data_IF_517301966178
#
_entry.id   IF_517301966178
#
_cell.length_a   1.000
_cell.length_b   1.000
_cell.length_c   1.000
_cell.angle_alpha   90.00
_cell.angle_beta   90.00
_cell.angle_gamma   90.00
#
_symmetry.space_group_name_H-M   'P 1'
#
loop_
_entity.id
_entity.type
_entity.pdbx_description
1 polymer ?
#
# COMPACT_ATOMS: atom_id res chain seq x y z
N UNK A 1 -9.06 32.45 -9.19
CA UNK A 1 -7.98 32.89 -9.41
C UNK A 1 -7.10 31.82 -10.39
N UNK A 2 -6.76 31.67 -11.76
CA UNK A 2 -5.77 30.68 -11.62
C UNK A 2 -4.06 30.83 -11.34
N UNK A 3 -3.59 29.82 -10.63
CA UNK A 3 -2.52 30.03 -10.15
C UNK A 3 -1.58 29.38 -11.35
N UNK A 4 -0.68 30.90 -11.72
CA UNK A 4 0.64 30.69 -12.80
C UNK A 4 1.81 30.38 -11.67
N UNK A 5 2.45 28.95 -11.76
CA UNK A 5 4.14 28.75 -11.48
C UNK A 5 4.95 28.79 -12.40
N UNK A 6 5.85 29.74 -12.35
CA UNK A 6 7.39 29.68 -13.37
C UNK A 6 6.96 29.76 -14.63
N UNK A 7 5.46 30.69 -14.85
CA UNK A 7 5.41 31.24 -15.89
C UNK A 7 4.51 29.68 -17.29
N UNK A 8 4.87 28.36 -16.21
CA UNK A 8 5.10 27.19 -17.24
C UNK A 8 3.50 26.50 -16.88
N UNK A 9 3.14 27.11 -15.86
CA UNK A 9 2.10 26.53 -15.22
C UNK A 9 0.79 26.82 -14.93
N UNK A 10 -0.29 26.69 -15.37
CA UNK A 10 -1.68 27.50 -14.66
C UNK A 10 -2.72 26.27 -14.27
N UNK A 11 -2.97 26.81 -12.79
CA UNK A 11 -4.42 25.84 -12.27
C UNK A 11 -5.45 26.30 -11.29
N UNK A 12 -6.13 25.69 -10.82
CA UNK A 12 -6.55 25.95 -9.36
C UNK A 12 -5.57 25.55 -8.55
N UNK A 13 -5.39 26.34 -7.63
CA UNK A 13 -4.34 26.22 -6.28
C UNK A 13 -5.08 25.41 -5.36
N UNK A 14 -4.39 24.12 -5.00
CA UNK A 14 -5.19 23.55 -3.72
C UNK A 14 -4.38 23.27 -2.68
N UNK A 15 -4.92 24.00 -1.62
CA UNK A 15 -3.68 23.86 0.01
C UNK A 15 -4.28 22.95 0.65
N UNK A 16 -2.99 22.17 0.94
CA UNK A 16 -3.56 21.32 2.34
C UNK A 16 -3.06 22.04 3.62
N UNK A 17 -3.65 22.00 4.60
CA UNK A 17 -3.53 22.27 6.39
C UNK A 17 -3.50 21.50 7.15
N UNK A 18 -2.41 21.60 7.63
CA UNK A 18 -2.35 20.19 8.88
C UNK A 18 -2.90 21.17 10.36
N UNK A 19 -3.91 20.56 10.71
CA UNK A 19 -3.78 21.66 12.33
C UNK A 19 -3.20 20.39 13.59
N UNK A 20 -2.44 21.23 14.03
CA UNK A 20 -1.67 20.20 14.59
C UNK A 20 -2.22 19.85 16.19
N UNK A 21 -3.56 20.85 16.60
CA UNK A 21 -3.59 20.54 17.66
C UNK A 21 -5.66 20.53 17.53
N UNK A 22 -6.40 20.63 18.66
CA UNK A 22 -7.70 19.89 18.71
C UNK A 22 -8.36 21.35 17.69
N UNK A 23 -8.77 21.16 16.35
CA UNK A 23 -9.58 21.84 15.77
C UNK A 23 -10.93 22.10 16.72
N UNK A 24 -11.41 23.38 17.24
CA UNK A 24 -12.97 23.12 17.49
C UNK A 24 -13.38 23.23 16.67
N UNK A 25 -14.35 22.21 16.37
CA UNK A 25 -15.11 21.35 15.11
C UNK A 25 -16.23 22.64 14.59
N UNK A 26 -16.13 23.39 15.37
CA UNK A 26 -17.54 24.30 14.78
C UNK A 26 -16.93 25.49 13.75
N UNK A 27 -15.91 25.05 13.24
CA UNK A 27 -15.29 25.91 12.12
C UNK A 27 -15.58 25.23 10.37
N UNK A 28 -15.91 23.35 11.29
CA UNK A 28 -16.20 22.17 10.10
C UNK A 28 -17.82 22.16 9.67
N UNK A 29 -18.66 23.40 10.26
CA UNK A 29 -20.09 22.88 10.01
C UNK A 29 -20.37 23.42 8.80
N UNK A 30 -19.97 22.84 7.64
CA UNK A 30 -20.63 23.46 6.51
C UNK A 30 -21.26 22.08 5.46
N UNK A 31 -21.64 22.24 5.16
CA UNK A 31 -22.26 20.98 4.01
C UNK A 31 -21.31 20.85 2.89
N UNK A 32 -20.08 21.45 2.92
CA UNK A 32 -19.11 21.43 1.68
C UNK A 32 -18.10 20.59 2.05
N UNK A 33 -17.81 20.16 3.69
CA UNK A 33 -16.86 19.65 4.10
C UNK A 33 -17.31 17.59 4.25
N UNK A 34 -16.23 16.98 3.62
CA UNK A 34 -15.83 15.80 3.73
C UNK A 34 -15.35 15.20 4.88
N UNK A 35 -15.52 14.56 5.89
CA UNK A 35 -14.93 13.77 6.68
C UNK A 35 -14.33 12.92 6.42
N UNK A 36 -13.14 12.37 5.81
CA UNK A 36 -12.50 11.21 5.55
C UNK A 36 -12.14 10.22 7.02
N UNK A 37 -12.70 8.89 7.07
CA UNK A 37 -11.62 8.38 8.32
C UNK A 37 -11.00 7.13 6.98
N UNK A 38 -10.42 6.84 8.21
CA UNK A 38 -9.07 5.20 7.16
C UNK A 38 -9.94 4.64 6.32
N UNK A 39 -11.04 4.32 7.11
CA UNK A 39 -12.21 3.17 6.19
C UNK A 39 -12.83 3.86 5.12
N UNK A 40 -13.25 4.86 5.40
CA UNK A 40 -14.33 5.73 4.63
C UNK A 40 -13.57 6.56 2.86
N UNK A 41 -12.18 6.90 2.95
CA UNK A 41 -11.35 6.93 2.44
C UNK A 41 -11.68 5.53 1.37
N UNK A 42 -11.30 4.55 1.49
CA UNK A 42 -11.78 3.56 0.21
C UNK A 42 -12.60 3.46 -0.26
N UNK A 43 -13.82 3.93 0.46
CA UNK A 43 -15.34 3.71 -0.13
C UNK A 43 -15.75 5.33 -0.81
N UNK A 44 -15.10 6.58 -0.52
CA UNK A 44 -15.68 7.55 -0.54
C UNK A 44 -14.75 8.03 -1.69
N UNK A 45 -13.75 7.60 -1.79
CA UNK A 45 -12.75 8.09 -3.03
C UNK A 45 -13.02 7.30 -4.04
N UNK A 46 -13.46 7.47 -5.18
CA UNK A 46 -13.90 6.78 -6.15
C UNK A 46 -13.04 7.70 -7.66
N UNK A 47 -12.57 9.00 -7.61
CA UNK A 47 -12.21 9.36 -8.65
C UNK A 47 -10.09 9.48 -7.76
N UNK A 48 -9.94 8.89 -9.00
CA UNK A 48 -8.55 8.83 -9.32
C UNK A 48 -7.81 10.24 -9.06
N UNK A 49 -7.92 11.15 -9.08
CA UNK A 49 -7.87 12.33 -9.41
C UNK A 49 -7.71 12.96 -7.77
N UNK A 50 -8.89 12.63 -7.00
CA UNK A 50 -9.30 12.97 -5.65
C UNK A 50 -8.55 12.18 -5.08
N UNK A 51 -8.02 11.11 -5.15
CA UNK A 51 -7.30 9.90 -4.68
C UNK A 51 -6.20 10.47 -4.59
N UNK A 52 -5.51 10.50 -5.64
CA UNK A 52 -4.38 11.50 -5.73
C UNK A 52 -3.77 12.47 -5.02
N UNK A 53 -4.78 13.43 -4.92
CA UNK A 53 -4.74 14.71 -4.11
C UNK A 53 -4.79 14.52 -2.74
N UNK A 54 -5.94 13.89 -2.20
CA UNK A 54 -5.52 13.45 -1.03
C UNK A 54 -4.22 12.95 -0.51
N UNK A 55 -3.74 11.56 -1.32
CA UNK A 55 -2.25 11.00 -1.09
C UNK A 55 -0.88 12.18 -0.86
N UNK A 56 -1.19 13.19 -1.93
CA UNK A 56 -0.55 14.49 -1.95
C UNK A 56 -0.57 15.02 -0.73
N UNK A 57 -1.76 15.88 -0.94
CA UNK A 57 -1.95 16.34 0.56
C UNK A 57 -1.52 15.62 1.91
N UNK A 58 -2.00 14.40 1.86
CA UNK A 58 -1.23 13.73 3.53
C UNK A 58 -0.16 13.42 3.50
N UNK A 59 0.89 12.96 2.59
CA UNK A 59 2.58 13.06 2.46
C UNK A 59 2.92 13.97 2.72
N UNK A 60 2.90 15.03 1.62
CA UNK A 60 2.99 16.39 2.31
C UNK A 60 3.23 16.62 4.07
N UNK A 61 1.65 16.96 4.54
CA UNK A 61 1.59 17.56 5.44
C UNK A 61 2.24 16.54 6.67
N UNK A 62 2.49 15.17 6.59
CA UNK A 62 2.90 14.27 7.38
C UNK A 62 4.26 14.40 7.36
N UNK A 63 4.94 14.69 6.43
CA UNK A 63 6.61 14.94 6.39
C UNK A 63 7.08 16.55 6.67
N UNK A 64 6.06 17.16 6.37
CA UNK A 64 6.41 18.63 7.28
C UNK A 64 6.31 18.90 8.27
N UNK A 65 5.20 18.17 8.79
CA UNK A 65 4.87 18.18 10.22
C UNK A 65 6.04 16.60 11.24
N UNK A 66 6.59 16.10 10.83
CA UNK A 66 7.71 15.13 11.18
C UNK A 66 9.24 15.83 11.27
N UNK A 67 9.60 16.83 10.01
CA UNK A 67 10.60 16.94 9.82
C UNK A 67 10.91 19.03 10.26
N UNK A 68 11.64 18.92 11.08
CA UNK A 68 11.41 20.63 12.06
C UNK A 68 13.16 20.73 12.18
N UNK A 69 14.64 20.11 11.58
CA UNK A 69 15.51 20.08 12.27
C UNK A 69 16.06 19.87 10.45
N UNK A 70 17.28 20.54 10.24
CA UNK A 70 18.08 20.26 9.36
C UNK A 70 18.82 19.26 9.64
N UNK A 71 18.96 18.22 8.91
CA UNK A 71 19.38 16.78 8.95
C UNK A 71 21.32 16.88 9.50
N UNK A 72 22.08 17.95 8.42
CA UNK A 72 23.46 18.68 8.40
C UNK A 72 23.53 19.02 9.59
N UNK A 73 23.01 19.57 10.27
CA UNK A 73 23.79 20.48 11.39
C UNK A 73 22.52 21.07 12.25
N UNK A 74 21.16 20.42 12.61
CA UNK A 74 20.32 20.13 13.35
C UNK A 74 19.58 21.32 13.66
N UNK A 75 19.72 22.32 12.78
CA UNK A 75 19.25 24.06 12.89
C UNK A 75 17.84 23.72 12.53
N UNK A 76 16.76 25.12 12.38
CA UNK A 76 15.74 24.81 11.82
C UNK A 76 15.79 25.10 10.61
N UNK A 77 14.37 24.15 10.18
CA UNK A 77 14.04 24.38 8.14
C UNK A 77 13.50 25.20 8.16
N UNK A 78 13.23 25.88 6.86
CA UNK A 78 11.88 26.31 6.13
C UNK A 78 11.75 25.91 4.66
N UNK A 79 10.45 25.39 4.90
CA UNK A 79 9.44 25.06 3.70
C UNK A 79 9.35 25.96 2.67
N UNK A 80 10.04 25.23 1.34
CA UNK A 80 9.37 26.17 0.04
C UNK A 80 9.10 26.03 -1.06
N UNK A 81 8.85 26.08 -2.14
CA UNK A 81 8.22 25.94 -3.32
C UNK A 81 6.85 25.22 -2.73
N UNK A 82 5.89 25.96 -2.46
CA UNK A 82 5.06 25.45 -1.50
C UNK A 82 4.93 23.69 -1.10
N UNK A 83 5.64 24.12 0.10
CA UNK A 83 5.90 22.99 1.14
C UNK A 83 6.71 21.71 0.43
N UNK A 84 6.91 21.64 -0.56
CA UNK A 84 7.77 20.62 -1.16
C UNK A 84 8.99 20.41 -1.20
N UNK A 85 9.56 20.92 -0.97
CA UNK A 85 11.55 21.16 -0.33
C UNK A 85 11.33 22.13 0.90
N UNK A 86 12.35 21.75 1.47
CA UNK A 86 13.23 22.20 2.87
C UNK A 86 14.04 22.90 2.15
N UNK A 87 14.85 24.13 3.25
CA UNK A 87 15.86 24.67 3.17
C UNK A 87 16.50 24.82 4.72
N UNK A 88 17.77 24.67 5.07
CA UNK A 88 18.18 24.99 6.39
C UNK A 88 18.67 26.52 6.44
N UNK A 89 17.76 26.92 7.58
CA UNK A 89 17.75 28.49 7.71
C UNK A 89 19.64 29.11 8.62
N UNK A 90 19.99 28.35 8.82
CA UNK A 90 21.81 28.65 8.86
C UNK A 90 22.22 28.72 7.74
N UNK A 91 22.69 29.95 7.70
CA UNK A 91 23.20 30.75 6.33
C UNK A 91 24.81 29.77 5.59
N UNK A 92 24.95 29.15 6.63
CA UNK A 92 26.56 28.53 5.95
C UNK A 92 26.64 27.28 6.03
N UNK A 93 25.28 26.50 6.70
CA UNK A 93 25.08 25.32 6.50
C UNK A 93 24.47 25.12 4.39
N UNK A 94 25.50 23.63 4.17
CA UNK A 94 25.10 23.76 2.66
C UNK A 94 24.37 23.90 1.99
N UNK A 95 23.22 23.17 3.49
CA UNK A 95 21.58 22.98 2.89
C UNK A 95 21.08 24.45 2.52
N UNK A 96 21.60 25.29 2.94
CA UNK A 96 20.60 26.19 2.90
C UNK A 96 20.72 27.46 1.53
N UNK A 97 21.87 26.58 0.68
CA UNK A 97 21.40 26.97 -0.39
C UNK A 97 20.48 26.13 -1.31
N UNK A 98 18.94 26.25 -1.82
CA UNK A 98 18.29 26.45 -2.69
C UNK A 98 18.23 25.54 -4.02
N UNK A 99 19.64 25.80 -4.66
CA UNK A 99 20.19 25.53 -5.60
C UNK A 99 20.93 23.88 -5.32
N UNK A 100 21.30 23.92 -4.21
CA UNK A 100 22.47 22.96 -4.29
C UNK A 100 21.46 21.61 -3.81
N UNK A 101 21.19 21.18 -4.58
CA UNK A 101 20.55 19.43 -4.72
C UNK A 101 20.97 18.45 -4.29
N UNK A 102 22.35 18.34 -3.42
CA UNK A 102 22.93 17.20 -3.44
C UNK A 102 22.22 16.52 -1.85
N UNK A 103 21.05 16.61 -1.25
CA UNK A 103 20.85 16.25 -0.28
C UNK A 103 19.13 16.00 -1.04
N UNK A 104 18.84 14.67 -0.56
CA UNK A 104 17.24 13.83 -0.94
C UNK A 104 16.86 14.07 0.04
N UNK A 105 17.46 14.25 1.29
CA UNK A 105 16.49 14.60 2.73
C UNK A 105 15.53 16.25 2.89
N UNK A 106 16.33 16.89 1.76
CA UNK A 106 15.53 17.92 1.56
C UNK A 106 14.06 18.27 0.68
N UNK A 107 13.54 16.69 0.04
CA UNK A 107 12.37 16.58 -0.39
C UNK A 107 11.48 15.56 0.43
N UNK A 108 10.25 15.10 0.38
CA UNK A 108 9.36 13.85 1.01
C UNK A 108 10.12 12.68 0.56
N UNK A 109 10.02 11.98 1.22
CA UNK A 109 10.16 10.27 1.07
C UNK A 109 9.24 9.66 0.49
N UNK A 110 9.27 8.59 -0.57
CA UNK A 110 8.50 7.21 -0.45
C UNK A 110 9.33 6.83 -0.14
N UNK A 111 8.25 5.16 0.70
CA UNK A 111 9.24 3.68 0.90
C UNK A 111 8.65 3.03 0.19
N UNK A 112 9.52 2.30 -0.74
CA UNK A 112 8.84 1.46 -1.53
C UNK A 112 8.43 -0.10 -0.74
N UNK A 113 7.25 -0.59 -1.12
CA UNK A 113 7.08 -1.50 -0.62
C UNK A 113 6.72 -2.66 -1.63
N UNK A 114 6.87 -3.82 -1.90
CA UNK A 114 6.97 -4.82 -2.29
C UNK A 114 5.39 -5.01 -1.75
N UNK A 115 4.57 -5.83 -3.33
CA UNK A 115 2.94 -6.74 -2.59
C UNK A 115 2.83 -7.44 -3.59
N UNK A 116 3.09 -8.94 -3.18
CA UNK A 116 3.27 -10.10 -4.02
C UNK A 116 1.83 -11.27 -4.09
N UNK A 117 1.41 -11.34 -5.01
CA UNK A 117 0.48 -12.53 -4.97
C UNK A 117 1.44 -13.88 -5.79
N UNK A 118 1.33 -14.97 -5.38
CA UNK A 118 2.23 -15.87 -5.09
C UNK A 118 0.74 -16.75 -6.13
N UNK A 119 1.31 -17.63 -7.56
CA UNK A 119 0.15 -18.69 -7.85
C UNK A 119 0.97 -19.73 -8.72
N UNK A 120 0.16 -20.84 -8.63
CA UNK A 120 0.98 -21.62 -9.27
C UNK A 120 1.23 -21.54 -11.07
N UNK A 121 1.73 -22.68 -11.50
CA UNK A 121 2.48 -22.26 -12.99
C UNK A 121 1.01 -22.23 -13.89
N UNK A 122 0.42 -23.24 -13.22
CA UNK A 122 -1.50 -23.34 -14.06
C UNK A 122 -2.24 -22.16 -13.99
N UNK A 123 -1.70 -21.17 -12.76
CA UNK A 123 -2.97 -20.16 -12.37
C UNK A 123 -4.01 -20.71 -11.46
N UNK A 124 -3.85 -22.18 -11.60
CA UNK A 124 -5.27 -22.81 -10.38
C UNK A 124 -5.34 -22.53 -9.21
N UNK A 125 -3.97 -22.06 -8.27
CA UNK A 125 -4.06 -21.35 -7.33
C UNK A 125 -3.20 -20.84 -6.71
N UNK A 126 -3.79 -19.90 -5.78
CA UNK A 126 -3.10 -18.33 -5.54
C UNK A 126 -2.81 -18.46 -3.83
N UNK A 127 -1.76 -18.25 -3.39
CA UNK A 127 -1.56 -18.02 -1.74
C UNK A 127 -1.68 -16.78 -1.50
N UNK A 128 -2.69 -16.91 -0.04
CA UNK A 128 -2.73 -15.73 0.57
C UNK A 128 -2.77 -16.29 2.19
N UNK A 129 -2.57 -14.69 2.36
CA UNK A 129 -1.78 -14.53 3.37
C UNK A 129 -2.69 -13.67 5.04
N UNK A 130 -2.76 -14.15 5.90
CA UNK A 130 -3.49 -13.38 7.40
C UNK A 130 -2.46 -12.97 7.96
N UNK A 131 -2.45 -11.58 8.28
CA UNK A 131 -1.13 -10.40 9.05
C UNK A 131 -1.95 -10.85 10.45
N UNK A 132 -1.39 -10.21 11.42
CA UNK A 132 -1.95 -10.32 12.97
C UNK A 132 -2.26 -8.92 12.88
N UNK A 133 -2.39 -7.89 12.23
CA UNK A 133 -3.38 -6.81 12.18
C UNK A 133 -5.30 -7.26 12.09
N UNK A 134 -5.20 -6.49 12.82
CA UNK A 134 -6.69 -6.94 13.45
C UNK A 134 -7.70 -5.21 12.21
N UNK A 135 -8.55 -5.69 11.41
CA UNK A 135 -9.96 -5.09 10.56
C UNK A 135 -10.55 -4.59 11.30
N UNK A 136 -10.94 -5.96 12.78
CA UNK A 136 -12.44 -5.48 13.21
C UNK A 136 -12.25 -6.67 13.77
N UNK A 137 -13.54 -6.51 14.94
CA UNK A 137 -14.48 -7.66 15.87
C UNK A 137 -14.90 -8.47 14.91
N UNK A 138 -14.67 -10.20 14.46
CA UNK A 138 -15.06 -10.99 13.49
C UNK A 138 -14.65 -10.84 12.48
N UNK A 139 -13.53 -10.21 11.70
CA UNK A 139 -13.49 -9.98 10.61
C UNK A 139 -11.52 -11.04 10.04
N UNK A 140 -11.76 -11.52 9.62
CA UNK A 140 -10.57 -12.32 8.92
C UNK A 140 -10.48 -11.67 7.49
N UNK A 141 -9.13 -11.39 7.06
CA UNK A 141 -9.01 -10.63 5.85
C UNK A 141 -7.48 -11.76 5.33
N UNK A 142 -7.63 -12.05 4.56
CA UNK A 142 -6.71 -12.64 3.46
C UNK A 142 -6.37 -11.73 2.52
N UNK A 143 -4.96 -11.69 2.09
CA UNK A 143 -4.23 -10.60 0.94
C UNK A 143 -2.98 -11.03 0.84
N UNK A 144 -2.39 -10.59 -0.35
CA UNK A 144 -1.13 -11.10 -0.85
C UNK A 144 -0.15 -10.33 0.47
N UNK A 145 0.95 -11.34 0.16
CA UNK A 145 2.09 -11.13 1.26
C UNK A 145 2.48 -9.57 0.33
N UNK A 146 3.49 -8.68 1.72
CA UNK A 146 3.92 -7.29 1.34
C UNK A 146 4.31 -7.45 2.31
N UNK A 147 6.14 -6.63 2.20
CA UNK A 147 6.79 -6.33 2.98
C UNK A 147 7.73 -4.97 2.40
N UNK A 148 8.45 -4.38 3.19
CA UNK A 148 9.26 -2.86 2.21
C UNK A 148 10.40 -3.66 2.19
N UNK A 149 11.18 -3.32 0.94
CA UNK A 149 12.50 -3.02 0.26
C UNK A 149 13.02 -2.36 1.14
N UNK A 150 14.63 -3.76 1.41
CA UNK A 150 15.92 -2.69 1.93
C UNK A 150 16.51 -1.92 0.92
N UNK A 151 17.34 -1.19 1.57
CA UNK A 151 18.67 -0.61 0.53
C UNK A 151 18.95 -1.85 -0.38
N UNK A 152 19.34 -1.08 -1.51
CA UNK A 152 19.98 -1.50 -2.37
C UNK A 152 19.44 -2.80 -3.14
N UNK A 153 18.40 -3.46 -2.52
CA UNK A 153 17.49 -4.27 -3.72
C UNK A 153 16.58 -4.08 -4.70
N UNK A 154 16.32 -5.18 -5.41
CA UNK A 154 15.75 -4.52 -7.16
C UNK A 154 14.11 -5.15 -6.14
N UNK A 155 13.18 -4.54 -7.18
CA UNK A 155 11.86 -5.24 -6.80
C UNK A 155 11.53 -6.46 -6.81
N UNK A 156 12.55 -7.19 -7.90
CA UNK A 156 12.38 -9.15 -8.09
C UNK A 156 12.99 -9.59 -6.74
N UNK A 157 14.53 -8.74 -6.28
CA UNK A 157 14.79 -9.73 -4.84
C UNK A 157 14.22 -9.47 -3.49
N UNK A 158 13.75 -8.05 -3.29
CA UNK A 158 12.52 -7.84 -2.34
C UNK A 158 11.72 -8.90 -2.06
N UNK A 159 10.28 -9.29 -3.55
CA UNK A 159 9.73 -10.19 -4.00
C UNK A 159 10.11 -11.33 -3.20
N UNK A 160 11.11 -12.00 -3.50
CA UNK A 160 11.87 -13.19 -3.63
C UNK A 160 12.07 -13.43 -2.03
N UNK A 161 12.45 -12.58 -1.02
CA UNK A 161 13.03 -12.04 0.32
C UNK A 161 11.71 -12.35 0.87
N UNK A 162 11.06 -11.44 1.02
CA UNK A 162 9.68 -11.46 1.62
C UNK A 162 8.51 -12.70 1.31
N UNK A 163 8.94 -12.51 0.15
CA UNK A 163 7.73 -14.54 0.16
C UNK A 163 8.34 -15.70 0.46
N UNK A 164 10.16 -15.62 0.68
CA UNK A 164 10.33 -16.44 1.70
C UNK A 164 10.25 -16.82 3.22
N UNK A 165 10.32 -15.16 3.58
CA UNK A 165 10.43 -15.09 4.75
C UNK A 165 9.14 -14.95 5.48
N UNK A 166 8.31 -14.79 4.95
CA UNK A 166 6.76 -14.95 5.32
C UNK A 166 5.58 -16.05 4.85
N UNK A 167 6.39 -16.72 4.09
CA UNK A 167 5.47 -18.20 3.57
C UNK A 167 6.79 -19.40 3.57
N UNK A 168 8.16 -19.25 3.40
CA UNK A 168 8.42 -20.45 3.22
C UNK A 168 8.95 -20.78 1.48
N UNK A 169 8.25 -20.44 0.72
CA UNK A 169 8.12 -20.55 -0.58
C UNK A 169 8.95 -20.07 -1.44
N UNK A 170 9.69 -20.42 -2.47
CA UNK A 170 11.19 -20.35 -3.09
C UNK A 170 10.70 -19.81 -4.26
N UNK A 171 10.53 -18.56 -4.57
CA UNK A 171 10.72 -17.91 -5.71
C UNK A 171 11.73 -17.45 -7.13
N UNK A 172 11.86 -17.78 -8.28
CA UNK A 172 13.01 -17.36 -8.92
C UNK A 172 12.87 -16.43 -9.24
N UNK A 173 13.60 -15.60 -9.40
CA UNK A 173 14.39 -14.17 -9.86
C UNK A 173 13.70 -13.97 -11.30
N UNK A 174 13.27 -14.59 -12.15
CA UNK A 174 12.47 -14.46 -13.15
C UNK A 174 11.03 -14.86 -13.52
N UNK A 175 11.27 -15.32 -12.81
CA UNK A 175 9.09 -15.70 -12.64
C UNK A 175 8.02 -14.44 -11.36
N UNK A 176 8.85 -13.45 -11.32
CA UNK A 176 8.60 -12.52 -10.90
C UNK A 176 8.31 -11.61 -12.27
N UNK A 177 6.50 -10.93 -12.21
CA UNK A 177 6.06 -9.88 -13.15
C UNK A 177 5.42 -8.55 -12.70
N UNK A 178 6.15 -7.43 -12.41
CA UNK A 178 5.16 -5.93 -12.17
C UNK A 178 4.20 -5.75 -12.84
N UNK A 179 3.29 -6.04 -12.10
CA UNK A 179 2.15 -5.66 -12.52
C UNK A 179 1.73 -3.86 -12.45
N UNK A 180 1.67 -3.56 -11.29
CA UNK A 180 1.01 -2.05 -11.13
C UNK A 180 1.91 -1.64 -9.61
N UNK A 181 1.69 -0.15 -9.66
CA UNK A 181 1.74 0.71 -8.61
C UNK A 181 0.87 1.07 -7.78
N UNK A 182 0.57 1.27 -6.44
CA UNK A 182 -0.31 2.59 -5.62
C UNK A 182 0.42 3.22 -4.70
N UNK A 183 0.24 4.65 -4.90
CA UNK A 183 0.35 5.16 -3.40
C UNK A 183 -0.30 4.79 -2.64
N UNK A 184 0.44 4.94 -1.12
CA UNK A 184 -0.20 4.42 -0.29
C UNK A 184 0.30 5.21 1.34
N UNK A 185 -0.83 6.28 1.23
CA UNK A 185 -0.34 7.62 2.24
C UNK A 185 -0.90 6.98 3.90
N UNK A 186 0.07 5.51 3.99
CA UNK A 186 0.07 5.58 5.20
C UNK A 186 1.00 4.46 5.38
N UNK A 187 2.33 5.42 6.19
CA UNK A 187 2.23 6.81 5.93
C UNK A 187 3.18 7.46 4.65
N UNK A 188 3.76 6.75 3.79
CA UNK A 188 4.20 7.44 2.74
C UNK A 188 5.12 6.51 1.74
N UNK A 189 4.25 5.18 1.54
CA UNK A 189 4.37 3.83 0.48
C UNK A 189 3.69 4.00 -0.75
N UNK A 190 5.10 3.52 -1.34
CA UNK A 190 4.65 3.40 -2.75
C UNK A 190 4.53 1.70 -2.84
N UNK A 191 3.39 1.15 -3.10
CA UNK A 191 2.87 0.01 -2.87
C UNK A 191 3.49 -0.15 -4.58
N UNK A 192 4.28 -1.63 -4.57
CA UNK A 192 4.65 -2.00 -6.28
C UNK A 192 3.82 -3.45 -6.09
N UNK A 193 3.12 -3.78 -7.12
CA UNK A 193 2.18 -4.94 -6.87
C UNK A 193 3.33 -6.01 -8.04
N UNK A 194 3.19 -7.18 -7.51
CA UNK A 194 3.83 -8.04 -8.17
C UNK A 194 3.18 -9.29 -8.38
N UNK A 195 3.76 -10.38 -9.64
CA UNK A 195 2.83 -11.62 -9.36
C UNK A 195 4.09 -12.62 -9.52
N UNK A 196 3.88 -13.64 -8.69
CA UNK A 196 5.33 -14.53 -7.97
C UNK A 196 4.88 -15.84 -9.02
N UNK A 197 5.41 -16.70 -10.30
CA UNK A 197 4.57 -17.56 -10.09
C UNK A 197 6.06 -18.89 -9.78
N UNK A 198 5.35 -20.02 -8.86
CA UNK A 198 6.32 -20.99 -8.64
C UNK A 198 5.56 -22.12 -9.27
N UNK A 199 6.41 -23.14 -9.30
CA UNK A 199 6.49 -24.60 -9.55
C UNK A 199 5.98 -25.83 -8.45
N UNK A 200 4.76 -26.47 -8.64
CA UNK A 200 4.48 -27.20 -7.25
C UNK A 200 5.45 -28.24 -7.65
N UNK A 201 6.43 -28.49 -6.60
CA UNK A 201 7.44 -29.31 -6.62
C UNK A 201 7.62 -30.37 -5.44
N UNK A 202 6.61 -30.50 -4.69
CA UNK A 202 6.85 -31.04 -3.64
C UNK A 202 6.94 -30.58 -2.39
N UNK A 203 7.82 -29.00 -2.79
CA UNK A 203 8.15 -28.35 -1.72
C UNK A 203 7.29 -26.82 -1.64
N UNK A 204 7.31 -26.18 -2.79
CA UNK A 204 6.71 -25.07 -2.50
C UNK A 204 5.15 -25.30 -2.12
N UNK A 205 4.56 -26.16 -2.45
CA UNK A 205 2.84 -26.72 -1.64
C UNK A 205 3.24 -26.10 -0.50
N UNK A 206 4.31 -26.18 0.43
CA UNK A 206 4.09 -26.44 1.80
C UNK A 206 4.44 -25.16 2.07
N UNK A 207 3.77 -24.41 2.86
CA UNK A 207 4.19 -22.93 3.86
C UNK A 207 4.65 -23.61 4.95
N UNK A 208 5.49 -22.40 5.05
CA UNK A 208 6.14 -22.61 6.51
C UNK A 208 6.39 -21.31 7.26
N UNK A 209 5.21 -20.77 8.12
CA UNK A 209 5.41 -19.66 9.02
C UNK A 209 6.33 -19.43 9.70
N UNK A 210 7.41 -20.21 9.64
CA UNK A 210 8.12 -19.95 11.00
C UNK A 210 9.23 -19.11 10.52
N UNK A 211 9.98 -18.42 9.79
CA UNK A 211 10.96 -17.96 8.96
C UNK A 211 10.80 -16.58 9.86
N UNK A 212 9.37 -15.75 9.37
CA UNK A 212 8.79 -14.23 10.17
C UNK A 212 7.83 -14.87 11.14
N UNK A 213 7.60 -14.39 12.01
CA UNK A 213 6.78 -14.59 12.89
C UNK A 213 5.11 -13.24 12.50
N UNK A 214 5.48 -12.78 11.20
CA UNK A 214 4.03 -11.86 10.88
C UNK A 214 3.09 -12.17 10.51
N UNK A 215 2.76 -13.26 10.08
CA UNK A 215 1.46 -13.66 9.78
C UNK A 215 0.75 -14.89 10.64
N UNK A 216 -0.30 -14.62 10.46
CA UNK A 216 -1.29 -15.60 11.37
C UNK A 216 -1.42 -16.95 10.45
N UNK A 217 -1.67 -16.94 9.26
CA UNK A 217 -1.16 -18.15 8.49
C UNK A 217 -1.31 -17.36 7.25
N UNK A 218 -1.58 -18.75 6.25
CA UNK A 218 -1.16 -18.01 4.81
C UNK A 218 -1.85 -19.79 4.37
N UNK A 219 -2.73 -19.53 3.01
CA UNK A 219 -2.92 -20.46 2.37
C UNK A 219 -3.08 -20.45 0.76
N UNK A 220 -3.21 -22.01 0.02
CA UNK A 220 -3.34 -21.86 -1.19
C UNK A 220 -4.50 -21.66 -1.18
N UNK A 221 -5.40 -20.94 -2.38
CA UNK A 221 -6.78 -20.73 -2.43
C UNK A 221 -6.89 -21.42 -3.76
N UNK A 222 -8.00 -22.09 -4.11
CA UNK A 222 -8.06 -21.87 -5.53
C UNK A 222 -8.91 -21.07 -6.14
N UNK A 223 -7.98 -20.37 -7.11
CA UNK A 223 -8.42 -19.62 -8.34
C UNK A 223 -10.05 -19.39 -8.27
N UNK A 224 -10.82 -20.34 -9.24
CA UNK A 224 -12.21 -20.57 -9.22
C UNK A 224 -12.98 -19.96 -8.06
N UNK A 225 -12.24 -20.27 -6.90
CA UNK A 225 -13.20 -19.79 -5.86
C UNK A 225 -13.24 -18.20 -5.65
N UNK A 226 -11.62 -17.71 -5.71
CA UNK A 226 -11.51 -16.14 -6.10
C UNK A 226 -12.15 -15.66 -6.86
N UNK A 227 -12.63 -16.04 -7.91
CA UNK A 227 -13.58 -15.78 -9.10
C UNK A 227 -14.79 -15.43 -8.65
N UNK A 228 -15.12 -16.85 -8.53
CA UNK A 228 -17.20 -16.39 -7.13
C UNK A 228 -16.85 -15.39 -5.86
N UNK A 229 -15.77 -15.48 -5.53
CA UNK A 229 -15.64 -14.25 -4.24
C UNK A 229 -15.49 -12.71 -4.91
N UNK A 230 -15.03 -12.30 -6.15
CA UNK A 230 -14.45 -11.29 -6.78
C UNK A 230 -16.26 -11.09 -7.43
N UNK A 231 -17.02 -11.86 -8.18
CA UNK A 231 -17.86 -11.89 -8.70
C UNK A 231 -19.12 -11.37 -7.94
N UNK A 232 -19.45 -11.83 -6.60
CA UNK A 232 -20.21 -11.62 -5.59
C UNK A 232 -19.81 -10.06 -4.83
N UNK A 233 -18.75 -9.74 -5.15
CA UNK A 233 -18.44 -8.13 -4.31
C UNK A 233 -18.96 -7.33 -5.10
N UNK A 234 -19.72 -7.44 -6.17
CA UNK A 234 -20.22 -6.31 -6.94
C UNK A 234 -21.47 -5.62 -5.63
N UNK A 235 -21.86 -6.38 -4.50
CA UNK A 235 -22.97 -6.31 -3.74
C UNK A 235 -22.39 -5.14 -2.24
N UNK A 236 -21.17 -5.32 -2.47
CA UNK A 236 -20.62 -4.14 -1.33
C UNK A 236 -19.97 -5.22 -0.14
N UNK A 237 -20.56 -6.29 0.08
CA UNK A 237 -20.30 -7.32 0.80
C UNK A 237 -19.38 -8.32 0.08
N UNK A 238 -18.65 -8.99 1.49
CA UNK A 238 -17.71 -10.06 1.02
C UNK A 238 -18.35 -11.23 1.26
N UNK A 239 -17.85 -12.18 0.42
CA UNK A 239 -18.18 -13.75 0.63
C UNK A 239 -17.19 -14.57 1.17
N UNK A 240 -17.57 -15.80 2.32
CA UNK A 240 -17.00 -16.40 3.18
C UNK A 240 -15.74 -17.22 1.72
N UNK A 241 -14.89 -16.99 1.86
CA UNK A 241 -13.59 -18.05 1.25
C UNK A 241 -13.89 -19.31 2.11
N UNK A 242 -14.04 -20.19 1.55
CA UNK A 242 -14.10 -21.55 1.51
C UNK A 242 -12.47 -21.92 2.37
N UNK A 243 -12.25 -21.45 4.28
CA UNK A 243 -11.06 -21.93 4.62
C UNK A 243 -10.80 -23.79 4.26
N UNK A 244 -10.22 -24.23 4.42
CA UNK A 244 -10.01 -25.64 4.81
C UNK A 244 -10.41 -25.61 6.67
N UNK A 245 -11.75 -26.36 6.56
CA UNK A 245 -12.19 -25.79 7.92
C UNK A 245 -11.45 -26.96 8.68
N UNK A 246 -10.75 -28.14 8.47
CA UNK A 246 -10.26 -28.71 9.72
C UNK A 246 -8.73 -27.97 10.39
N UNK A 247 -8.61 -26.93 9.84
CA UNK A 247 -7.62 -26.40 10.98
C UNK A 247 -8.68 -25.15 11.65
N UNK A 248 -9.84 -24.75 11.50
CA UNK A 248 -10.63 -23.26 12.17
C UNK A 248 -11.99 -23.81 12.17
N UNK A 249 -12.23 -24.30 13.64
CA UNK A 249 -13.83 -23.79 14.38
C UNK A 249 -14.00 -22.69 13.97
N UNK A 250 -14.60 -22.30 12.99
CA UNK A 250 -14.77 -20.65 12.92
C UNK A 250 -16.50 -20.93 13.67
N UNK A 251 -16.18 -19.66 14.33
CA UNK A 251 -17.85 -19.17 14.70
C UNK A 251 -18.43 -18.92 13.68
N UNK A 252 -19.73 -19.19 13.36
CA UNK A 252 -20.55 -18.49 12.64
C UNK A 252 -20.52 -16.86 12.01
N UNK A 253 -20.26 -16.45 13.21
CA UNK A 253 -20.13 -15.18 13.06
C UNK A 253 -18.57 -14.30 12.60
N UNK A 254 -17.59 -14.97 11.69
CA UNK A 254 -16.39 -14.86 10.98
C UNK A 254 -16.58 -14.75 10.01
N UNK A 255 -16.52 -13.52 9.76
CA UNK A 255 -16.54 -13.34 8.16
C UNK A 255 -15.09 -13.33 7.57
N UNK A 256 -14.88 -13.58 6.34
CA UNK A 256 -13.61 -14.19 5.80
C UNK A 256 -13.73 -13.11 4.14
N UNK A 257 -12.77 -12.63 4.64
CA UNK A 257 -12.84 -11.53 3.39
C UNK A 257 -11.46 -11.48 2.50
N UNK A 258 -11.72 -10.62 1.46
CA UNK A 258 -10.42 -10.28 0.31
C UNK A 258 -10.47 -8.48 0.65
N UNK A 259 -9.09 -8.21 0.49
CA UNK A 259 -9.08 -6.36 0.58
C UNK A 259 -9.82 -6.17 -0.68
N UNK A 260 -10.50 -4.87 -0.17
CA UNK A 260 -11.53 -3.80 -1.03
C UNK A 260 -10.71 -3.42 -2.53
N UNK A 261 -11.92 -3.08 -3.22
CA UNK A 261 -11.39 -2.81 -4.32
C UNK A 261 -10.61 -1.71 -4.82
N UNK A 262 -10.08 -0.91 -4.14
CA UNK A 262 -9.83 0.43 -4.19
C UNK A 262 -8.31 0.39 -3.67
N UNK A 263 -8.07 -1.17 -3.78
CA UNK A 263 -6.62 -1.80 -2.65
C UNK A 263 -5.99 -2.33 -3.94
N UNK A 264 -4.45 -2.15 -4.28
CA UNK A 264 -3.51 -2.52 -5.34
C UNK A 264 -4.00 -4.47 -4.88
N UNK A 265 -3.99 -4.91 -4.05
CA UNK A 265 -4.02 -6.13 -3.51
C UNK A 265 -4.90 -6.92 -4.18
N UNK A 266 -6.67 -6.35 -4.10
CA UNK A 266 -7.49 -6.89 -4.84
C UNK A 266 -7.08 -6.30 -6.64
N UNK A 267 -6.35 -5.82 -6.92
CA UNK A 267 -6.15 -5.67 -8.65
C UNK A 267 -5.40 -6.74 -8.92
N UNK A 268 -4.47 -7.11 -7.66
CA UNK A 268 -3.50 -8.28 -8.06
C UNK A 268 -4.75 -9.60 -8.19
N UNK A 269 -5.38 -9.86 -7.19
CA UNK A 269 -6.64 -11.16 -7.22
C UNK A 269 -7.07 -11.30 -8.34
N UNK A 270 -7.88 -10.01 -8.91
CA UNK A 270 -8.41 -9.66 -10.05
C UNK A 270 -7.45 -10.31 -11.40
N UNK A 271 -5.97 -9.65 -11.37
CA UNK A 271 -5.08 -10.16 -12.48
C UNK A 271 -5.01 -11.37 -12.45
N UNK A 272 -4.74 -12.18 -11.70
CA UNK A 272 -4.82 -14.19 -11.03
C UNK A 272 -5.95 -14.67 -11.77
N UNK A 273 -6.94 -14.22 -11.20
CA UNK A 273 -8.75 -14.68 -11.70
C UNK A 273 -8.80 -14.54 -13.43
N UNK A 274 -8.74 -12.88 -14.22
CA UNK A 274 -8.22 -12.90 -15.25
C UNK A 274 -7.56 -13.99 -15.98
N UNK A 275 -6.02 -14.20 -15.38
CA UNK A 275 -5.19 -15.11 -16.50
C UNK A 275 -5.42 -16.78 -15.90
N UNK A 276 -6.11 -17.46 -14.93
CA UNK A 276 -6.81 -18.77 -14.72
C UNK A 276 -7.50 -18.70 -15.66
N UNK A 277 -8.72 -17.54 -16.04
CA UNK A 277 -9.64 -17.26 -17.22
C UNK A 277 -9.56 -17.76 -18.96
N UNK A 278 -8.26 -16.99 -19.13
CA UNK A 278 -7.57 -17.35 -20.01
C UNK A 278 -6.93 -18.30 -20.26
N UNK A 279 -6.78 -19.19 -19.26
CA UNK A 279 -5.92 -20.92 -19.41
C UNK A 279 -7.20 -21.64 -19.67
N UNK A 280 -7.81 -21.74 -18.99
CA UNK A 280 -9.41 -22.56 -19.49
C UNK A 280 -10.14 -22.78 -20.37
#
# INVERSE_FOLDING_TARGET
>A
KDFIYKEQYSGTPIFAINFADKVETDYIQNDSVTKLTFQSVFNDLTDNMEASLYSHARMYTQWSTKFKRCVECGEEIQFIHGGSKWVCTRSQCPLADPLQHRNNAAYPRTDPVVITAIVNRDWSKCCLARSKRSIGKGIIMYSTVAGFMEPGETIESSCQREVWEETGIDVKYKDITIVKSQPWPYPQNLMIGCIATVDFNGQNEIIDLNHDPELLDAQWFDTRDLSNSLATYESGFLLPLKLDNAKYSLDPEITVQLPGKNAIAYDLVTYVVKKFEETV
#
